data_IF_647625513682
#
_entry.id   IF_647625513682
#
_cell.length_a   1.000
_cell.length_b   1.000
_cell.length_c   1.000
_cell.angle_alpha   90.00
_cell.angle_beta   90.00
_cell.angle_gamma   90.00
#
_symmetry.space_group_name_H-M   'P 1'
#
loop_
_entity.id
_entity.type
_entity.pdbx_description
1 polymer ?
#
# COMPACT_ATOMS: atom_id res chain seq x y z
N UNK A 1 -3.68 -19.33 13.72
CA UNK A 1 -4.17 -19.90 12.48
C UNK A 1 -5.66 -21.08 13.61
N UNK A 2 -5.66 -22.07 14.44
CA UNK A 2 -6.57 -22.72 14.69
C UNK A 2 -7.86 -21.95 15.41
N UNK A 3 -7.56 -21.06 15.45
CA UNK A 3 -8.64 -19.88 16.58
C UNK A 3 -9.41 -19.18 15.20
N UNK A 4 -8.44 -19.27 14.20
CA UNK A 4 -9.36 -18.30 12.99
C UNK A 4 -9.89 -19.43 11.63
N UNK A 5 -9.46 -20.41 12.16
CA UNK A 5 -10.00 -21.88 12.05
C UNK A 5 -9.59 -21.67 10.02
N UNK A 6 -7.93 -21.06 9.87
CA UNK A 6 -7.51 -21.40 8.68
C UNK A 6 -6.12 -22.25 9.00
N UNK A 7 -6.51 -22.63 7.75
CA UNK A 7 -5.14 -24.00 7.18
C UNK A 7 -3.73 -23.27 6.69
N UNK A 8 -3.72 -22.04 6.04
CA UNK A 8 -3.13 -21.69 5.39
C UNK A 8 -2.90 -19.77 5.84
N UNK A 9 -1.80 -19.17 6.09
CA UNK A 9 -2.00 -17.80 6.44
C UNK A 9 -0.66 -17.20 5.23
N UNK A 10 -1.26 -15.99 4.24
CA UNK A 10 -0.64 -15.53 4.13
C UNK A 10 0.41 -14.25 4.16
N UNK A 11 1.44 -13.97 3.78
CA UNK A 11 2.37 -13.11 4.52
C UNK A 11 3.09 -12.35 3.46
N UNK A 12 2.96 -10.88 3.32
CA UNK A 12 3.30 -10.09 2.28
C UNK A 12 4.38 -9.16 3.17
N UNK A 13 5.56 -8.99 2.21
CA UNK A 13 6.34 -8.14 2.83
C UNK A 13 5.81 -6.49 2.41
N UNK A 14 4.86 -5.53 3.07
CA UNK A 14 3.83 -4.56 2.75
C UNK A 14 3.60 -3.85 3.40
N UNK A 15 3.24 -2.96 3.57
CA UNK A 15 1.98 -2.20 4.44
C UNK A 15 0.75 -2.14 3.89
N UNK A 16 -0.21 -1.53 4.62
CA UNK A 16 -1.38 -1.20 4.19
C UNK A 16 -1.64 -0.07 3.19
N UNK A 17 -0.45 0.32 2.46
CA UNK A 17 -0.33 1.31 1.34
C UNK A 17 -0.02 0.59 0.62
N UNK A 18 0.68 -0.46 0.67
CA UNK A 18 1.55 -1.40 -0.34
C UNK A 18 2.74 -0.64 -0.89
N UNK A 19 3.41 -0.18 0.19
CA UNK A 19 4.62 0.57 -0.10
C UNK A 19 5.54 -0.31 0.01
N UNK A 20 6.41 -0.14 -1.38
CA UNK A 20 7.80 -1.08 -1.73
C UNK A 20 8.63 -1.04 -0.62
N UNK A 21 8.83 0.66 0.06
CA UNK A 21 9.66 0.52 1.69
C UNK A 21 8.65 0.85 2.62
N UNK A 22 9.00 0.00 4.06
CA UNK A 22 7.83 -0.13 4.62
C UNK A 22 8.54 0.58 6.26
N UNK A 23 7.89 1.21 6.78
CA UNK A 23 8.30 1.48 8.19
C UNK A 23 8.30 -0.09 9.17
N UNK A 24 9.32 0.50 10.30
CA UNK A 24 9.28 -0.63 11.29
C UNK A 24 8.92 -1.70 11.87
N UNK A 25 7.16 -0.89 12.07
CA UNK A 25 5.88 -1.38 12.62
C UNK A 25 5.12 -2.71 11.91
N UNK A 26 5.54 -2.15 10.32
CA UNK A 26 4.65 -3.24 8.77
C UNK A 26 5.78 -4.23 8.51
N UNK A 27 6.80 -4.23 9.35
CA UNK A 27 7.92 -5.13 9.35
C UNK A 27 7.65 -6.89 9.39
N UNK A 28 6.60 -7.70 9.25
CA UNK A 28 5.66 -8.39 9.86
C UNK A 28 6.57 -9.69 9.70
N UNK A 29 6.91 -10.00 7.79
CA UNK A 29 7.62 -10.93 7.22
C UNK A 29 9.07 -11.18 8.00
N UNK A 30 9.75 -9.70 8.53
CA UNK A 30 10.72 -9.82 9.16
C UNK A 30 10.52 -10.40 10.59
N UNK A 31 9.82 -9.77 11.11
CA UNK A 31 9.47 -10.32 12.57
C UNK A 31 8.99 -11.70 12.38
N UNK A 32 8.80 -12.75 11.79
CA UNK A 32 7.90 -13.88 11.43
C UNK A 32 9.17 -14.92 11.27
N UNK A 33 9.95 -14.47 10.61
CA UNK A 33 11.09 -15.15 9.60
C UNK A 33 12.59 -14.87 9.83
N UNK A 34 12.78 -13.69 10.63
CA UNK A 34 14.01 -13.10 10.53
C UNK A 34 14.60 -12.89 8.65
N UNK A 35 14.25 -12.95 7.73
CA UNK A 35 14.21 -12.14 6.58
C UNK A 35 14.37 -10.78 6.30
N UNK A 36 15.03 -9.95 6.36
CA UNK A 36 15.24 -8.67 6.24
C UNK A 36 15.43 -7.78 4.75
N UNK A 37 15.27 -8.87 3.76
CA UNK A 37 15.24 -8.23 2.39
C UNK A 37 14.23 -7.63 1.87
N UNK A 38 14.44 -6.76 0.83
CA UNK A 38 12.88 -6.38 0.54
C UNK A 38 11.79 -6.51 -0.48
N UNK A 39 12.46 -8.12 -1.29
CA UNK A 39 11.05 -8.47 -1.49
C UNK A 39 10.43 -10.24 -1.18
N UNK A 40 10.09 -10.55 -0.36
CA UNK A 40 9.53 -11.84 0.08
C UNK A 40 7.80 -11.87 0.43
N UNK A 41 7.67 -13.26 0.67
CA UNK A 41 6.44 -13.37 1.23
C UNK A 41 6.09 -15.24 1.79
N UNK A 42 5.80 -15.11 2.67
CA UNK A 42 5.59 -16.42 3.20
C UNK A 42 4.22 -17.05 3.38
N UNK A 43 4.03 -18.25 3.52
CA UNK A 43 2.71 -19.30 3.50
C UNK A 43 3.36 -20.04 4.92
N UNK A 44 2.53 -19.43 5.83
CA UNK A 44 2.33 -20.61 7.39
C UNK A 44 1.42 -21.04 6.47
N UNK A 45 1.84 -22.97 7.47
CA UNK A 45 0.61 -24.00 7.51
C UNK A 45 0.80 -24.03 9.22
N UNK A 46 0.14 -25.21 9.22
CA UNK A 46 -0.55 -25.98 10.63
C UNK A 46 0.80 -26.51 11.15
N UNK A 47 2.00 -27.16 10.75
CA UNK A 47 3.24 -27.31 11.15
C UNK A 47 4.32 -26.55 10.11
N UNK A 48 4.06 -26.36 9.31
CA UNK A 48 5.04 -25.96 8.41
C UNK A 48 4.84 -24.64 8.03
N UNK A 49 6.34 -23.61 7.44
CA UNK A 49 5.79 -22.55 7.02
C UNK A 49 7.40 -22.76 5.67
N UNK A 50 7.18 -22.00 4.77
CA UNK A 50 7.96 -21.48 3.33
C UNK A 50 8.08 -19.84 3.16
N UNK A 51 8.98 -19.69 3.17
CA UNK A 51 9.51 -18.38 2.62
C UNK A 51 9.88 -18.15 0.86
N UNK A 52 9.08 -17.34 0.57
CA UNK A 52 9.34 -17.25 -0.65
C UNK A 52 10.51 -15.95 -1.39
N UNK A 53 11.51 -16.06 -1.68
CA UNK A 53 12.54 -14.59 -1.91
C UNK A 53 12.98 -14.77 -3.26
N UNK A 54 12.34 -12.73 -3.65
CA UNK A 54 13.23 -13.33 -4.96
C UNK A 54 14.64 -13.84 -5.48
N UNK A 55 15.48 -13.68 -6.30
CA UNK A 55 16.41 -14.31 -6.82
C UNK A 55 17.90 -13.59 -6.24
N UNK A 56 17.56 -12.34 -5.91
CA UNK A 56 18.67 -11.45 -5.31
C UNK A 56 19.21 -11.69 -3.86
N UNK A 57 17.86 -12.38 -3.22
CA UNK A 57 18.03 -12.39 -1.92
C UNK A 57 18.38 -14.36 -1.61
N UNK A 58 18.56 -14.93 -2.29
CA UNK A 58 19.27 -15.81 -2.03
C UNK A 58 20.17 -16.70 -1.42
N UNK A 59 21.14 -16.00 -0.94
CA UNK A 59 22.46 -16.26 0.19
C UNK A 59 21.79 -15.87 1.05
N UNK A 60 21.30 -14.11 1.48
CA UNK A 60 21.06 -13.39 2.23
C UNK A 60 19.86 -14.48 3.14
N UNK A 61 18.81 -15.19 2.66
CA UNK A 61 18.30 -15.55 3.59
C UNK A 61 18.46 -17.10 4.10
N UNK A 62 19.43 -17.25 3.27
CA UNK A 62 20.08 -18.94 3.91
C UNK A 62 20.78 -18.60 5.09
N UNK A 63 21.38 -17.21 5.05
CA UNK A 63 22.08 -16.66 6.67
C UNK A 63 21.00 -16.08 7.76
N UNK A 64 19.68 -15.65 6.94
CA UNK A 64 18.85 -14.81 7.66
C UNK A 64 17.75 -15.74 8.69
N UNK A 65 17.48 -16.62 7.70
CA UNK A 65 15.89 -17.26 7.83
C UNK A 65 16.17 -18.24 8.84
N UNK A 66 15.08 -18.82 9.89
CA UNK A 66 15.46 -20.08 10.76
C UNK A 66 15.34 -21.35 9.67
N UNK A 67 15.96 -22.06 9.42
CA UNK A 67 15.25 -23.04 8.39
C UNK A 67 15.35 -24.53 9.20
N UNK A 68 14.96 -24.43 11.03
CA UNK A 68 14.33 -25.28 11.52
C UNK A 68 12.36 -25.24 11.41
N UNK A 69 12.30 -23.57 11.06
CA UNK A 69 10.80 -23.83 11.00
C UNK A 69 10.52 -23.38 9.27
N UNK A 70 11.18 -22.96 8.72
CA UNK A 70 11.27 -22.39 7.51
C UNK A 70 11.95 -23.33 6.40
N UNK A 71 11.12 -23.62 5.31
CA UNK A 71 11.87 -23.90 3.75
C UNK A 71 11.94 -22.17 3.00
N UNK A 72 13.11 -22.35 1.92
CA UNK A 72 13.53 -21.33 1.34
C UNK A 72 12.79 -21.61 0.08
N UNK A 73 11.97 -21.17 -0.65
CA UNK A 73 11.97 -21.29 -2.48
C UNK A 73 11.62 -19.58 -2.98
N UNK A 74 12.34 -20.06 -4.35
CA UNK A 74 11.99 -18.91 -5.13
C UNK A 74 10.50 -18.39 -5.38
N UNK A 75 10.58 -17.00 -5.68
CA UNK A 75 8.98 -16.56 -5.74
C UNK A 75 8.37 -16.60 -6.72
N UNK A 76 9.16 -17.08 -7.73
CA UNK A 76 8.24 -18.16 -9.08
C UNK A 76 7.92 -19.05 -8.31
N UNK A 77 8.12 -19.91 -7.60
CA UNK A 77 7.38 -20.76 -7.25
C UNK A 77 6.27 -21.07 -6.18
N UNK A 78 6.03 -20.07 -5.96
CA UNK A 78 4.98 -19.26 -5.06
C UNK A 78 3.56 -20.03 -5.30
N UNK A 79 3.10 -19.92 -6.43
CA UNK A 79 1.29 -20.44 -6.94
C UNK A 79 1.57 -22.30 -7.08
N UNK A 80 2.89 -22.64 -7.37
CA UNK A 80 2.89 -24.28 -7.39
C UNK A 80 2.92 -24.81 -5.93
N UNK A 81 3.51 -24.01 -5.36
CA UNK A 81 3.70 -24.85 -4.16
C UNK A 81 2.44 -24.40 -3.49
N UNK A 82 1.26 -23.37 -3.90
CA UNK A 82 0.35 -23.39 -3.41
C UNK A 82 -0.53 -24.22 -4.05
N UNK A 83 -0.96 -24.44 -5.30
CA UNK A 83 -1.28 -25.65 -6.03
C UNK A 83 -1.11 -27.06 -5.41
N UNK A 84 -0.22 -27.35 -5.18
CA UNK A 84 0.79 -28.69 -4.36
C UNK A 84 0.12 -29.26 -2.80
N UNK A 85 -0.02 -28.30 -2.12
CA UNK A 85 -0.40 -28.12 -0.86
C UNK A 85 -1.70 -28.26 -0.45
N UNK A 86 -2.45 -27.03 -1.11
CA UNK A 86 -3.62 -26.94 -0.98
C UNK A 86 -4.46 -28.03 -0.93
N UNK A 87 -5.23 -28.62 -0.33
CA UNK A 87 -6.32 -29.92 -0.53
C UNK A 87 -7.73 -29.04 -0.30
N UNK A 88 -8.51 -29.97 -1.17
CA UNK A 88 -10.31 -29.64 -1.10
C UNK A 88 -10.46 -28.58 0.20
N UNK A 89 -11.83 -28.12 0.41
CA UNK A 89 -11.84 -27.38 1.76
C UNK A 89 -11.03 -26.64 2.85
N UNK A 90 -9.46 -26.44 2.42
CA UNK A 90 -8.71 -25.77 3.00
C UNK A 90 -8.66 -24.42 3.30
N UNK A 91 -8.37 -23.72 4.11
CA UNK A 91 -9.18 -22.08 4.68
C UNK A 91 -7.93 -21.31 4.20
N UNK A 92 -7.36 -20.55 3.49
CA UNK A 92 -6.04 -19.62 3.26
C UNK A 92 -6.82 -18.65 3.96
N UNK A 93 -5.98 -17.55 5.05
CA UNK A 93 -6.32 -16.75 5.16
C UNK A 93 -5.66 -15.67 5.14
N UNK A 94 -6.05 -14.62 4.55
CA UNK A 94 -5.62 -13.17 4.01
C UNK A 94 -5.74 -12.05 4.76
N UNK A 95 -4.70 -11.39 5.06
CA UNK A 95 -5.14 -9.88 5.05
C UNK A 95 -5.74 -9.14 4.17
N UNK A 96 -6.63 -8.11 3.95
CA UNK A 96 -7.75 -7.65 2.72
C UNK A 96 -6.51 -6.22 3.11
N UNK A 97 -5.89 -5.81 3.42
CA UNK A 97 -5.09 -4.42 3.66
C UNK A 97 -4.19 -4.40 3.36
N UNK A 98 -2.75 -5.69 3.09
CA UNK A 98 -1.50 -6.25 2.58
C UNK A 98 -1.56 -6.94 1.27
N UNK A 99 -2.91 -6.92 0.51
CA UNK A 99 -3.06 -7.50 -0.94
C UNK A 99 -3.40 -6.38 -1.91
N UNK A 100 -2.86 -6.61 -3.09
CA UNK A 100 -4.04 -5.47 -3.99
C UNK A 100 -4.95 -7.11 -4.59
N UNK A 101 -5.96 -6.19 -5.21
CA UNK A 101 -7.09 -7.14 -6.45
C UNK A 101 -6.33 -8.10 -6.73
N UNK A 102 -5.23 -7.36 -7.73
CA UNK A 102 -4.53 -8.16 -8.58
C UNK A 102 -3.75 -10.14 -7.99
N UNK A 103 -3.44 -9.87 -6.72
CA UNK A 103 -2.45 -10.34 -5.86
C UNK A 103 -4.21 -11.56 -5.64
N UNK A 104 -4.72 -10.88 -4.93
CA UNK A 104 -5.89 -11.53 -4.62
C UNK A 104 -6.26 -12.41 -5.75
N UNK A 105 -7.02 -11.91 -7.17
CA UNK A 105 -7.14 -12.63 -8.27
C UNK A 105 -6.73 -13.68 -8.37
N UNK A 106 -4.80 -13.89 -8.11
CA UNK A 106 -3.97 -14.98 -8.76
C UNK A 106 -4.38 -16.08 -7.33
N UNK A 107 -4.62 -16.11 -6.29
CA UNK A 107 -5.16 -16.84 -5.02
C UNK A 107 -6.02 -17.14 -5.67
N UNK A 108 -7.16 -16.25 -5.58
CA UNK A 108 -8.69 -16.73 -5.94
C UNK A 108 -9.20 -17.65 -6.99
N UNK A 109 -8.51 -17.44 -8.08
CA UNK A 109 -8.05 -18.73 -9.01
C UNK A 109 -7.50 -20.07 -8.67
N UNK A 110 -6.51 -20.20 -8.02
CA UNK A 110 -5.96 -21.66 -7.07
C UNK A 110 -7.13 -22.11 -6.11
N UNK A 111 -7.67 -21.40 -5.24
CA UNK A 111 -8.90 -21.86 -4.78
C UNK A 111 -9.98 -21.94 -5.25
N UNK A 112 -10.32 -21.65 -6.26
CA UNK A 112 -11.38 -22.24 -7.01
C UNK A 112 -11.39 -23.39 -8.23
N UNK A 113 -10.30 -23.66 -8.68
CA UNK A 113 -10.07 -25.09 -9.16
C UNK A 113 -9.71 -25.91 -8.39
N UNK A 114 -9.19 -25.91 -6.72
CA UNK A 114 -8.94 -27.24 -5.96
C UNK A 114 -10.21 -27.11 -5.15
N UNK A 115 -11.43 -26.27 -5.12
CA UNK A 115 -12.35 -26.09 -4.14
C UNK A 115 -11.70 -25.55 -2.71
N UNK A 116 -11.19 -25.05 -2.71
CA UNK A 116 -10.39 -24.55 -0.97
C UNK A 116 -10.87 -23.28 -1.00
N UNK A 117 -10.98 -22.48 0.14
CA UNK A 117 -11.71 -20.81 0.54
C UNK A 117 -10.95 -20.29 0.70
N UNK A 118 -11.16 -18.54 0.33
CA UNK A 118 -10.28 -17.05 0.98
C UNK A 118 -11.20 -17.17 2.51
N UNK A 119 -10.46 -16.70 3.49
CA UNK A 119 -10.91 -16.15 4.36
C UNK A 119 -10.27 -14.71 4.91
N UNK A 120 -10.88 -13.54 4.31
CA UNK A 120 -10.54 -12.51 4.86
C UNK A 120 -10.27 -12.39 6.02
N UNK A 121 -9.23 -12.03 7.12
CA UNK A 121 -9.05 -11.56 8.31
C UNK A 121 -9.50 -10.33 9.02
N UNK A 122 -10.44 -9.95 9.60
CA UNK A 122 -10.54 -8.55 10.22
C UNK A 122 -9.23 -8.34 11.23
N UNK A 123 -8.41 -8.95 11.77
CA UNK A 123 -6.85 -8.31 12.58
C UNK A 123 -6.00 -9.43 12.16
N UNK A 124 -5.06 -8.64 11.48
CA UNK A 124 -3.49 -9.62 11.20
C UNK A 124 -3.20 -10.33 12.47
N UNK A 125 -3.21 -11.97 12.39
CA UNK A 125 -2.45 -12.82 13.22
C UNK A 125 -1.21 -12.16 13.57
N UNK A 126 -0.62 -11.81 13.70
CA UNK A 126 1.26 -11.72 13.31
C UNK A 126 0.80 -10.33 14.50
N UNK A 127 -0.27 -9.02 14.13
CA UNK A 127 -0.12 -7.86 15.03
C UNK A 127 -0.59 -8.05 16.34
N UNK A 128 -1.54 -9.31 16.45
CA UNK A 128 -2.19 -9.88 17.88
C UNK A 128 -0.80 -10.27 18.39
N UNK A 129 0.32 -10.99 18.07
CA UNK A 129 1.32 -11.94 18.85
C UNK A 129 2.33 -10.73 18.68
N UNK A 130 2.63 -10.13 17.59
CA UNK A 130 4.10 -8.98 18.18
C UNK A 130 4.22 -7.95 19.11
N UNK A 131 4.60 -8.86 20.26
CA UNK A 131 4.33 -7.89 21.76
C UNK A 131 5.33 -6.50 21.84
N UNK A 132 6.39 -6.13 21.18
CA UNK A 132 7.02 -5.21 20.75
C UNK A 132 7.16 -4.72 19.53
N UNK A 133 5.79 -4.83 19.09
CA UNK A 133 5.82 -3.78 17.71
C UNK A 133 6.34 -2.32 18.14
N UNK A 134 6.94 -2.24 16.89
CA UNK A 134 7.46 -0.49 16.53
C UNK A 134 5.85 -0.11 16.73
N UNK A 135 5.87 1.40 16.89
CA UNK A 135 4.57 2.02 17.24
C UNK A 135 4.80 2.64 15.60
N UNK A 136 3.48 3.02 14.83
CA UNK A 136 3.50 3.80 13.66
C UNK A 136 4.30 5.31 13.85
N UNK A 137 4.80 5.47 12.70
CA UNK A 137 5.61 6.56 12.66
C UNK A 137 4.97 7.89 12.87
N UNK A 138 5.09 8.67 13.02
CA UNK A 138 4.21 10.14 13.36
C UNK A 138 5.30 11.09 13.27
N UNK A 139 5.97 11.30 11.86
CA UNK A 139 6.43 12.43 11.69
C UNK A 139 5.99 13.76 10.68
N UNK A 140 6.23 14.87 11.32
CA UNK A 140 5.26 16.28 10.80
C UNK A 140 5.48 16.40 9.44
N UNK A 141 4.84 16.42 8.85
CA UNK A 141 4.83 16.70 7.28
C UNK A 141 4.60 18.11 6.99
N UNK A 142 5.55 18.47 6.24
CA UNK A 142 5.84 19.60 5.12
C UNK A 142 5.51 20.00 4.01
N UNK A 143 5.43 21.22 3.69
CA UNK A 143 4.73 21.26 2.32
C UNK A 143 6.37 21.45 1.36
N UNK A 144 5.98 21.26 0.29
CA UNK A 144 7.60 21.30 -0.39
C UNK A 144 6.90 22.44 -1.36
N UNK A 145 7.78 23.48 -1.57
CA UNK A 145 7.24 24.24 -2.21
C UNK A 145 7.37 24.62 -3.48
N UNK A 146 6.82 25.62 -3.94
CA UNK A 146 6.43 26.06 -5.44
C UNK A 146 7.55 25.67 -6.40
N UNK A 147 8.82 26.35 -5.62
CA UNK A 147 9.98 26.75 -6.37
C UNK A 147 10.72 25.45 -6.60
N UNK A 148 10.32 24.14 -6.25
CA UNK A 148 10.79 22.82 -6.01
C UNK A 148 9.62 22.32 -7.03
N UNK A 149 8.83 22.18 -6.82
CA UNK A 149 7.57 21.47 -7.51
C UNK A 149 7.28 21.72 -8.72
N UNK A 150 7.19 23.02 -8.55
CA UNK A 150 6.86 23.80 -10.74
C UNK A 150 5.58 23.76 -10.64
N UNK A 151 4.54 23.41 -10.07
CA UNK A 151 3.26 22.95 -9.81
C UNK A 151 2.00 22.96 -8.76
N UNK A 152 1.23 24.30 -8.69
CA UNK A 152 0.82 24.65 -7.71
C UNK A 152 -0.31 23.07 -7.43
N UNK A 153 -0.64 23.05 -5.89
CA UNK A 153 -1.68 22.03 -5.59
C UNK A 153 -2.86 22.15 -6.45
N UNK A 154 -3.69 23.17 -6.59
CA UNK A 154 -4.80 23.49 -7.44
C UNK A 154 -4.76 23.11 -9.07
N UNK A 155 -3.51 23.44 -9.56
CA UNK A 155 -3.61 22.79 -10.73
C UNK A 155 -3.46 21.10 -11.24
N UNK A 156 -2.65 20.53 -10.21
CA UNK A 156 -2.63 19.09 -10.19
C UNK A 156 -3.64 18.42 -9.82
N UNK A 157 -4.94 18.86 -8.77
CA UNK A 157 -5.75 18.46 -8.43
C UNK A 157 -6.85 18.51 -9.88
N UNK A 158 -7.13 19.81 -10.56
CA UNK A 158 -8.16 20.36 -11.39
C UNK A 158 -7.26 18.94 -12.76
N UNK A 159 -6.57 18.96 -12.87
CA UNK A 159 -5.31 18.06 -13.94
C UNK A 159 -5.83 16.63 -13.65
N UNK A 160 -6.14 15.92 -12.41
CA UNK A 160 -6.92 14.61 -12.47
C UNK A 160 -8.09 14.48 -12.18
N UNK A 161 -8.59 15.76 -11.70
CA UNK A 161 -10.14 15.88 -11.77
C UNK A 161 -11.08 15.62 -13.28
N UNK A 162 -9.54 15.85 -14.15
CA UNK A 162 -10.34 16.17 -15.90
C UNK A 162 -9.59 14.64 -16.52
N UNK A 163 -8.97 14.00 -15.75
CA UNK A 163 -8.68 12.79 -15.72
C UNK A 163 -9.85 11.93 -15.31
N UNK A 164 -10.22 12.01 -14.05
CA UNK A 164 -11.76 11.29 -13.84
C UNK A 164 -13.07 11.63 -14.42
N UNK A 165 -12.77 12.53 -14.91
CA UNK A 165 -13.95 12.83 -15.74
C UNK A 165 -14.35 12.63 -17.19
N UNK A 166 -13.27 11.84 -17.56
CA UNK A 166 -12.99 11.32 -19.08
C UNK A 166 -13.09 9.69 -18.64
N UNK A 167 -12.72 9.53 -17.78
CA UNK A 167 -12.75 8.15 -17.52
C UNK A 167 -14.31 7.53 -16.91
N UNK A 168 -15.27 9.09 -16.09
CA UNK A 168 -16.37 8.49 -15.78
C UNK A 168 -17.01 7.84 -14.53
N UNK A 169 -15.51 8.22 -13.59
CA UNK A 169 -15.61 8.10 -12.04
C UNK A 169 -15.10 9.48 -11.18
N UNK A 170 -16.81 9.41 -10.20
CA UNK A 170 -16.89 10.77 -9.67
C UNK A 170 -15.71 10.84 -8.41
N UNK A 171 -15.32 10.06 -7.78
CA UNK A 171 -14.54 9.32 -7.07
C UNK A 171 -13.34 8.66 -7.21
N UNK A 172 -11.92 8.94 -6.71
CA UNK A 172 -11.05 7.61 -6.78
C UNK A 172 -10.33 7.73 -5.45
N UNK A 173 -10.14 6.52 -4.87
CA UNK A 173 -9.21 5.97 -4.29
C UNK A 173 -7.83 5.83 -3.91
N UNK A 174 -6.71 7.18 -3.12
CA UNK A 174 -5.70 7.07 -3.66
C UNK A 174 -4.91 6.40 -2.73
N UNK A 175 -4.61 5.01 -2.93
CA UNK A 175 -3.16 4.66 -1.58
C UNK A 175 -2.08 4.99 -1.52
N UNK A 176 -1.37 5.49 -2.65
CA UNK A 176 0.13 5.06 -3.34
C UNK A 176 0.23 6.83 -2.34
N UNK A 177 1.40 6.57 -1.48
CA UNK A 177 2.14 7.31 -1.30
C UNK A 177 2.56 8.70 -2.05
N UNK A 178 2.91 8.62 -2.52
CA UNK A 178 4.48 8.98 -3.45
C UNK A 178 3.51 9.93 -4.23
N UNK A 179 2.47 9.07 -4.42
CA UNK A 179 0.88 9.93 -5.83
C UNK A 179 -0.24 11.20 -4.61
N UNK A 180 0.35 10.54 -3.13
CA UNK A 180 -0.83 11.64 -2.62
C UNK A 180 0.15 12.64 -2.29
N UNK A 181 1.63 12.29 -2.25
CA UNK A 181 2.72 13.48 -1.57
C UNK A 181 2.86 14.51 -3.04
N UNK A 182 2.91 14.02 -3.88
CA UNK A 182 2.91 15.06 -5.62
C UNK A 182 1.45 15.20 -5.95
N UNK A 183 0.52 14.82 -5.31
CA UNK A 183 -1.07 15.72 -5.45
C UNK A 183 -1.03 17.08 -4.57
N UNK A 184 -0.59 16.71 -3.40
CA UNK A 184 -0.51 18.28 -2.50
C UNK A 184 0.49 18.43 -1.95
N UNK A 185 1.26 18.69 -3.30
CA UNK A 185 2.60 19.18 -2.79
C UNK A 185 3.30 18.93 -1.31
N UNK A 186 3.34 17.57 -0.81
CA UNK A 186 3.68 17.14 0.75
C UNK A 186 5.11 15.95 0.84
N UNK A 187 5.61 16.34 2.19
CA UNK A 187 6.39 15.49 2.32
C UNK A 187 6.56 15.32 4.00
N UNK A 188 7.42 14.23 3.83
CA UNK A 188 7.58 13.56 5.53
C UNK A 188 8.44 12.52 5.47
N UNK A 189 8.17 12.16 6.77
CA UNK A 189 9.81 11.22 7.19
C UNK A 189 9.14 10.04 7.77
N UNK A 190 8.01 9.07 7.72
CA UNK A 190 7.05 8.32 7.93
C UNK A 190 8.02 7.07 7.66
N UNK A 191 8.64 6.96 6.10
CA UNK A 191 9.34 5.96 5.62
C UNK A 191 10.95 6.00 6.10
N UNK A 192 12.31 5.52 6.23
CA UNK A 192 13.25 5.97 6.27
C UNK A 192 13.97 6.21 4.91
N UNK A 193 14.60 7.22 4.52
CA UNK A 193 15.11 7.33 3.35
C UNK A 193 13.97 7.82 1.92
N UNK A 194 12.85 7.66 2.29
CA UNK A 194 12.15 7.92 1.49
C UNK A 194 10.88 9.08 2.21
N UNK A 195 10.81 10.19 1.56
CA UNK A 195 10.72 11.49 2.12
C UNK A 195 8.86 11.83 1.94
N UNK A 196 8.18 10.43 2.52
CA UNK A 196 6.40 10.08 2.54
C UNK A 196 5.79 10.53 4.09
N UNK A 197 4.34 10.82 4.07
CA UNK A 197 3.49 10.31 5.16
C UNK A 197 3.07 9.50 4.88
N UNK A 198 2.69 8.70 5.77
CA UNK A 198 1.37 7.16 6.08
C UNK A 198 -0.37 8.28 5.89
N UNK A 199 -0.96 8.45 4.82
CA UNK A 199 -1.68 8.71 4.86
C UNK A 199 -2.70 8.03 3.74
N UNK A 200 -4.21 8.22 3.24
CA UNK A 200 -4.67 7.89 2.21
C UNK A 200 -5.80 9.23 1.53
N UNK A 201 -6.03 9.35 0.58
CA UNK A 201 -6.86 10.38 -0.10
C UNK A 201 -7.95 9.92 -0.75
N UNK A 202 -8.65 10.63 -0.84
CA UNK A 202 -9.69 10.28 -1.86
C UNK A 202 -10.48 11.61 -2.53
N UNK A 203 -9.89 11.54 -3.66
CA UNK A 203 -10.36 12.44 -5.19
C UNK A 203 -11.81 12.70 -4.89
N UNK A 204 -12.07 13.42 -5.10
CA UNK A 204 -13.72 13.71 -4.98
C UNK A 204 -14.00 15.35 -6.55
N UNK A 205 -15.00 15.21 -6.67
CA UNK A 205 -15.47 15.90 -8.12
C UNK A 205 -15.25 17.03 -7.55
N UNK A 206 -15.27 17.48 -6.28
CA UNK A 206 -15.08 19.44 -5.77
C UNK A 206 -13.75 19.83 -5.65
N UNK A 207 -13.43 20.64 -5.28
CA UNK A 207 -11.97 21.29 -5.31
C UNK A 207 -10.95 21.16 -4.61
N UNK A 208 -11.66 20.33 -3.42
CA UNK A 208 -10.68 19.74 -2.37
C UNK A 208 -10.58 17.77 -2.21
N UNK A 209 -9.30 17.76 -1.68
CA UNK A 209 -9.14 16.42 -1.61
C UNK A 209 -9.49 15.71 -0.03
N UNK A 210 -9.99 14.74 -0.25
CA UNK A 210 -10.72 14.41 1.49
C UNK A 210 -8.93 13.15 1.60
N UNK A 211 -8.34 14.28 3.01
CA UNK A 211 -7.27 13.41 3.58
C UNK A 211 -7.10 12.82 4.64
N UNK A 212 -6.82 11.16 4.41
CA UNK A 212 -7.47 10.60 5.58
C UNK A 212 -5.23 10.53 6.58
N UNK A 213 -5.56 11.24 7.59
CA UNK A 213 -4.03 11.23 8.28
C UNK A 213 -4.29 11.58 9.53
N UNK A 214 -3.20 11.56 10.66
CA UNK A 214 -2.90 11.38 11.55
C UNK A 214 -3.13 13.20 11.85
N UNK A 215 -4.09 13.72 12.62
CA UNK A 215 -3.94 15.40 12.75
C UNK A 215 -2.43 15.40 12.89
N UNK A 216 -2.21 15.07 14.17
CA UNK A 216 -0.61 15.43 14.63
C UNK A 216 0.93 15.79 13.19
N UNK A 217 1.01 15.15 12.29
CA UNK A 217 1.41 15.23 11.29
C UNK A 217 1.20 16.51 10.38
N UNK A 218 0.63 16.90 10.33
CA UNK A 218 -0.29 18.12 9.30
C UNK A 218 -0.66 19.72 10.38
N UNK A 219 -0.50 19.89 11.74
CA UNK A 219 -0.47 20.55 12.62
C UNK A 219 0.26 21.97 11.34
N UNK A 220 1.28 22.10 11.45
CA UNK A 220 2.11 22.62 10.99
C UNK A 220 1.83 23.53 9.64
N UNK A 221 1.18 22.52 8.90
CA UNK A 221 0.85 23.51 7.45
C UNK A 221 -0.85 23.32 7.22
N UNK A 222 -1.52 22.52 8.43
CA UNK A 222 -2.73 22.55 8.40
C UNK A 222 -4.11 24.00 7.38
N UNK A 223 -3.14 25.07 7.99
CA UNK A 223 -4.20 26.26 7.41
C UNK A 223 -3.61 26.59 6.04
N UNK A 224 -2.62 26.16 5.43
CA UNK A 224 -2.10 26.34 4.47
C UNK A 224 -3.54 25.36 3.45
N UNK A 225 -2.75 24.08 3.84
CA UNK A 225 -3.69 23.01 3.01
C UNK A 225 -4.76 22.87 3.50
N UNK A 226 -5.59 23.28 4.16
CA UNK A 226 -7.59 23.25 3.85
C UNK A 226 -8.02 24.43 3.40
N UNK A 227 -7.01 24.85 2.35
CA UNK A 227 -7.35 25.08 1.00
C UNK A 227 -7.71 24.32 -0.35
N UNK A 228 -7.07 23.15 -0.11
CA UNK A 228 -7.33 22.32 -0.82
C UNK A 228 -7.55 21.14 -0.45
N UNK A 229 -7.53 20.58 0.73
CA UNK A 229 -7.64 19.34 1.51
C UNK A 229 -9.16 19.45 2.52
N UNK A 230 -9.84 18.49 2.76
CA UNK A 230 -10.56 18.36 4.06
C UNK A 230 -9.83 17.18 5.01
N UNK A 231 -10.23 16.81 6.10
CA UNK A 231 -8.72 16.12 7.06
C UNK A 231 -9.88 15.88 7.70
N UNK A 232 -9.43 13.70 8.03
CA UNK A 232 -10.00 13.12 8.23
C UNK A 232 -9.49 11.65 9.03
N UNK A 233 -9.52 11.81 10.15
CA UNK A 233 -8.32 10.31 11.02
C UNK A 233 -8.23 9.36 10.08
N UNK A 234 -6.99 8.81 10.11
CA UNK A 234 -6.73 7.57 8.80
C UNK A 234 -7.82 6.41 9.66
N UNK A 235 -8.11 6.42 10.36
CA UNK A 235 -8.62 5.04 10.74
C UNK A 235 -10.19 5.05 10.20
N UNK A 236 -10.65 6.51 10.01
CA UNK A 236 -12.56 6.65 9.45
C UNK A 236 -12.54 6.41 7.89
N UNK A 237 -11.50 6.55 7.32
CA UNK A 237 -11.73 5.99 5.51
C UNK A 237 -12.61 5.14 5.17
N UNK A 238 -12.57 4.05 6.20
CA UNK A 238 -13.54 2.95 6.05
C UNK A 238 -15.49 2.95 5.73
N UNK A 239 -15.70 4.07 7.18
CA UNK A 239 -16.54 4.56 7.23
C UNK A 239 -17.13 5.71 6.38
N UNK A 240 -16.06 6.65 5.73
CA UNK A 240 -16.43 7.84 4.56
C UNK A 240 -16.62 6.79 3.35
N UNK A 241 -16.04 5.98 3.35
CA UNK A 241 -16.24 4.87 1.89
C UNK A 241 -17.70 4.44 1.83
N UNK A 242 -18.34 3.62 3.23
CA UNK A 242 -19.51 3.35 3.25
C UNK A 242 -20.51 4.36 3.00
N UNK A 243 -20.62 5.42 3.62
CA UNK A 243 -21.43 6.31 3.49
C UNK A 243 -21.25 7.34 2.03
N UNK A 244 -21.00 6.66 1.15
CA UNK A 244 -20.77 7.17 -0.43
C UNK A 244 -22.25 6.59 -0.67
N UNK A 245 -22.88 7.96 -2.04
CA UNK A 245 -23.70 7.33 -2.54
C UNK A 245 -23.55 6.28 -3.22
N UNK A 246 -24.65 5.42 -3.48
CA UNK A 246 -24.84 4.18 -4.43
C UNK A 246 -24.79 4.92 -5.98
N UNK A 247 -25.05 6.11 -6.14
CA UNK A 247 -25.15 6.89 -7.17
C UNK A 247 -23.81 7.11 -7.99
N UNK A 248 -23.10 7.28 -6.98
CA UNK A 248 -21.15 8.10 -7.90
C UNK A 248 -20.63 6.60 -8.17
N UNK A 249 -19.46 6.66 -9.11
CA UNK A 249 -18.61 5.74 -9.96
C UNK A 249 -17.59 5.55 -8.87
N UNK A 250 -16.85 5.04 -8.30
CA UNK A 250 -15.66 5.04 -7.08
C UNK A 250 -14.58 4.65 -7.94
N UNK A 251 -13.46 5.22 -8.52
CA UNK A 251 -12.55 4.62 -9.04
C UNK A 251 -11.08 3.98 -8.14
N UNK A 252 -10.48 2.56 -8.46
CA UNK A 252 -9.36 2.06 -8.01
C UNK A 252 -8.62 1.24 -8.68
N UNK A 253 -7.57 1.51 -8.02
CA UNK A 253 -6.18 1.19 -8.77
C UNK A 253 -6.40 -0.46 -8.50
N UNK A 254 -6.55 -1.50 -9.42
CA UNK A 254 -6.11 -2.65 -9.25
C UNK A 254 -4.76 -3.69 -8.23
N UNK A 255 -3.79 -2.57 -9.10
CA UNK A 255 -2.84 -3.06 -8.02
C UNK A 255 -2.08 -2.57 -7.10
N UNK A 256 -2.25 -1.26 -7.00
CA UNK A 256 -1.99 -0.22 -5.80
C UNK A 256 -2.61 0.07 -4.76
N UNK A 257 -3.85 -0.17 -4.67
CA UNK A 257 -5.01 0.06 -3.75
C UNK A 257 -5.64 -1.19 -3.08
N UNK A 258 -5.21 -1.68 -1.78
CA UNK A 258 -5.64 -2.50 -1.32
C UNK A 258 -7.01 -2.96 -1.36
N UNK A 259 -7.35 -4.57 -1.28
CA UNK A 259 -8.55 -4.99 -1.36
C UNK A 259 -9.12 -4.90 -0.85
N UNK A 260 -9.47 -4.16 1.11
CA UNK A 260 -10.23 -4.29 1.89
C UNK A 260 -11.30 -2.72 0.82
N UNK A 261 -10.86 -2.05 0.16
CA UNK A 261 -11.53 -0.55 -0.11
C UNK A 261 -12.36 -1.52 -1.38
N UNK A 262 -11.86 -2.63 -2.22
CA UNK A 262 -13.38 -2.89 -3.45
C UNK A 262 -14.17 -3.78 -2.39
N UNK A 263 -13.70 -4.19 -1.22
CA UNK A 263 -14.43 -5.37 -0.75
C UNK A 263 -15.45 -4.37 0.12
N UNK A 264 -15.54 -3.51 0.74
CA UNK A 264 -16.28 -1.83 1.66
C UNK A 264 -17.16 -1.57 -0.25
N UNK A 265 -17.26 -1.65 -1.09
CA UNK A 265 -18.07 -1.36 -1.68
C UNK A 265 -18.56 -2.81 -2.55
N UNK A 266 -18.03 -3.52 -2.41
CA UNK A 266 -18.93 -4.71 -2.81
C UNK A 266 -20.14 -5.21 -1.76
N UNK A 267 -19.30 -5.17 -0.52
CA UNK A 267 -20.25 -5.17 0.58
C UNK A 267 -21.16 -4.33 0.92
N UNK A 268 -21.50 -3.14 0.37
CA UNK A 268 -22.17 -1.70 0.26
C UNK A 268 -22.76 -1.60 -0.77
N UNK A 269 -22.95 -2.68 -1.75
CA UNK A 269 -23.19 -2.20 -2.95
C UNK A 269 -23.29 -0.87 -3.58
N UNK A 270 -21.99 -0.76 -3.62
CA UNK A 270 -21.73 0.74 -4.32
C UNK A 270 -20.93 0.63 -5.79
N UNK A 271 -20.93 1.39 -6.44
CA UNK A 271 -20.62 1.40 -7.61
C UNK A 271 -18.95 1.58 -8.08
N UNK A 272 -18.33 0.56 -8.81
CA UNK A 272 -17.01 1.01 -8.62
C UNK A 272 -16.45 0.52 -9.78
N UNK A 273 -15.39 0.92 -10.35
CA UNK A 273 -14.72 0.70 -11.80
C UNK A 273 -13.25 0.36 -11.78
N UNK A 274 -12.63 -0.29 -12.26
CA UNK A 274 -10.72 -0.43 -12.40
C UNK A 274 -10.55 0.97 -13.09
N UNK A 275 -9.33 1.59 -12.49
CA UNK A 275 -9.13 2.66 -13.11
C UNK A 275 -7.21 3.01 -12.37
N UNK A 276 -6.32 2.74 -13.26
CA UNK A 276 -4.87 3.05 -13.19
C UNK A 276 -4.73 4.14 -12.02
N UNK A 277 -3.98 4.56 -11.26
CA UNK A 277 -3.72 5.73 -10.09
C UNK A 277 -3.59 6.90 -10.99
N UNK A 278 -4.66 7.89 -11.05
CA UNK A 278 -4.66 8.95 -12.47
C UNK A 278 -3.15 9.81 -12.10
N UNK A 279 -3.00 9.97 -10.90
CA UNK A 279 -1.44 10.83 -10.61
C UNK A 279 -0.25 9.86 -11.54
N UNK A 280 -0.06 8.82 -11.90
CA UNK A 280 1.04 8.15 -11.78
C UNK A 280 1.46 8.57 -13.25
N UNK A 281 1.36 8.80 -14.14
CA UNK A 281 1.53 9.31 -15.50
C UNK A 281 1.60 10.77 -15.38
N UNK A 282 1.14 11.77 -14.95
CA UNK A 282 1.42 13.26 -14.22
C UNK A 282 2.38 12.87 -13.68
N UNK A 283 2.77 12.88 -12.73
CA UNK A 283 4.16 12.39 -11.89
C UNK A 283 5.13 11.92 -12.54
N UNK A 284 5.17 11.18 -13.49
CA UNK A 284 6.13 11.04 -14.23
C UNK A 284 6.53 11.70 -15.11
N UNK A 285 6.07 12.50 -15.56
CA UNK A 285 6.12 13.29 -16.71
C UNK A 285 6.42 14.95 -15.49
N UNK A 286 8.15 15.49 -15.65
CA UNK A 286 8.52 16.03 -15.03
C UNK A 286 8.25 17.22 -15.51
N UNK A 287 7.93 18.88 -14.95
CA UNK A 287 8.21 20.14 -15.52
C UNK A 287 9.99 20.41 -15.21
N UNK A 288 9.96 21.62 -15.84
CA UNK A 288 10.97 22.07 -16.04
C UNK A 288 12.19 21.99 -14.74
N UNK A 289 11.17 22.42 -13.38
CA UNK A 289 11.96 22.46 -12.43
C UNK A 289 12.06 21.64 -11.69
N UNK A 290 11.17 20.44 -11.92
CA UNK A 290 11.55 19.06 -11.43
C UNK A 290 13.05 18.90 -12.14
N UNK A 291 12.77 18.43 -13.35
CA UNK A 291 14.21 18.03 -14.28
C UNK A 291 15.08 19.12 -13.61
N UNK A 292 15.63 20.48 -13.37
CA UNK A 292 16.50 21.13 -12.73
C UNK A 292 17.17 20.62 -11.45
N UNK A 293 15.80 20.19 -10.68
CA UNK A 293 16.02 19.57 -9.47
C UNK A 293 17.01 18.06 -9.31
N UNK A 294 16.37 17.29 -10.03
CA UNK A 294 16.97 16.28 -10.23
C UNK A 294 18.43 16.33 -10.91
N UNK A 295 18.68 17.75 -11.75
CA UNK A 295 19.93 17.44 -12.37
C UNK A 295 20.72 17.79 -10.99
N UNK A 296 20.29 18.89 -9.95
CA UNK A 296 21.03 19.25 -9.01
C UNK A 296 21.66 18.94 -8.20
N UNK A 297 20.16 17.09 -7.89
CA UNK A 297 20.26 16.42 -6.99
C UNK A 297 21.34 15.21 -7.37
N UNK A 298 21.60 14.96 -8.70
CA UNK A 298 22.53 13.79 -9.20
C UNK A 298 23.87 14.69 -8.93
N UNK A 299 24.09 16.01 -9.04
CA UNK A 299 25.47 16.58 -8.95
C UNK A 299 25.91 16.46 -7.67
N UNK A 300 24.89 16.58 -6.91
CA UNK A 300 25.39 16.63 -5.67
C UNK A 300 25.73 15.27 -4.79
N UNK A 301 24.95 14.19 -5.19
CA UNK A 301 25.36 12.52 -5.12
C UNK A 301 26.21 12.30 -5.80
N UNK A 302 26.93 12.51 -6.84
CA UNK A 302 27.76 12.33 -7.84
C UNK A 302 29.07 12.45 -6.65
N UNK A 303 29.31 13.79 -6.61
CA UNK A 303 30.23 14.50 -5.24
C UNK A 303 30.46 13.87 -4.61
N UNK A 304 29.18 13.54 -3.50
CA UNK A 304 29.41 12.46 -2.11
C UNK A 304 30.13 11.43 -2.18
N UNK A 305 29.47 10.85 -3.76
CA UNK A 305 30.13 9.20 -3.82
C UNK A 305 31.83 9.17 -4.09
N UNK A 306 31.89 10.59 -4.69
CA UNK A 306 33.69 10.34 -5.62
C UNK A 306 34.55 10.69 -4.14
N UNK A 307 34.06 10.74 -3.45
CA UNK A 307 34.66 11.80 -2.22
C UNK A 307 35.47 10.57 -1.47
#
# INVERSE_FOLDING_TARGET
MKENSIDYFLINRTDEFLSEYISPYAERLNWISNFSGSAGKAVIMQTTAKIFVDGRYTVQAQEEVNLNNFSIEHFKDFHECLKKNLQKHHVIGIDPHLHAKKDFESIQKITDEIDAKIKFLENNPIDLLWENQPTKPNSRAFQHDLQYCGKTIEKKISQIQSILQTNQCDYFILATLDSIAWLLNLRGNDILYTPLNLAYAIITPDTKVELFVDEEKILDIKNNLSKFSNFHSIKSINHFIKNLSSKVTIGIDRIRTPYIFEKICQENSLTFKYLEDPCLYPKAQKNLVELQGARNANIRDGVSITK
#
